data_IF_767179818578
#
_entry.id   IF_767179818578
#
_cell.length_a   1.000
_cell.length_b   1.000
_cell.length_c   1.000
_cell.angle_alpha   90.00
_cell.angle_beta   90.00
_cell.angle_gamma   90.00
#
_symmetry.space_group_name_H-M   'P 1'
#
loop_
_entity.id
_entity.type
_entity.pdbx_description
1 polymer ?
#
# COMPACT_ATOMS: atom_id res chain seq x y z
N UNK A 1 -0.76 19.31 -3.58
CA UNK A 1 0.59 18.45 -3.65
C UNK A 1 1.10 18.88 -2.14
N UNK A 2 2.27 19.67 -1.96
CA UNK A 2 3.64 19.64 -0.65
C UNK A 2 2.40 19.75 0.80
N UNK A 3 1.19 20.90 0.54
CA UNK A 3 0.42 20.91 1.51
C UNK A 3 0.13 19.43 2.27
N UNK A 4 -0.40 18.54 1.43
CA UNK A 4 -1.26 17.25 1.40
C UNK A 4 -0.16 16.26 2.23
N UNK A 5 1.17 16.30 1.45
CA UNK A 5 1.99 15.41 1.88
C UNK A 5 2.31 15.79 2.86
N UNK A 6 2.42 17.39 3.77
CA UNK A 6 2.94 17.34 4.99
C UNK A 6 2.03 17.37 6.08
N UNK A 7 0.84 17.02 5.47
CA UNK A 7 -0.11 16.73 6.47
C UNK A 7 -0.17 15.11 6.93
N UNK A 8 0.07 14.55 4.93
CA UNK A 8 0.20 12.95 5.68
C UNK A 8 1.55 12.56 7.08
N UNK A 9 2.69 13.38 6.31
CA UNK A 9 4.16 13.17 7.50
C UNK A 9 3.61 13.71 8.75
N UNK A 10 2.50 14.44 9.03
CA UNK A 10 2.21 14.91 10.62
C UNK A 10 1.55 13.74 10.87
N UNK A 11 0.33 13.00 10.17
CA UNK A 11 -0.85 12.49 10.89
C UNK A 11 0.14 10.99 10.93
N UNK A 12 1.39 10.53 9.91
CA UNK A 12 2.36 9.50 10.71
C UNK A 12 3.05 9.52 12.42
N UNK A 13 3.26 10.60 11.75
CA UNK A 13 4.25 11.21 13.28
C UNK A 13 2.83 10.92 14.82
N UNK A 14 1.68 11.73 14.29
CA UNK A 14 1.03 11.41 15.45
C UNK A 14 0.27 9.95 15.80
N UNK A 15 0.23 8.86 14.80
CA UNK A 15 0.41 7.76 14.81
C UNK A 15 1.17 6.67 15.44
N UNK A 16 2.48 6.98 14.85
CA UNK A 16 3.68 6.22 15.69
C UNK A 16 4.03 6.93 16.86
N UNK A 17 3.48 8.10 17.31
CA UNK A 17 3.50 8.89 18.71
C UNK A 17 2.34 8.05 19.52
N UNK A 18 1.51 7.76 19.23
CA UNK A 18 -0.04 7.09 19.90
C UNK A 18 0.34 5.70 20.24
N UNK A 19 0.90 5.15 18.95
CA UNK A 19 1.31 3.54 18.99
C UNK A 19 2.55 3.23 19.31
N UNK A 20 3.56 4.07 19.94
CA UNK A 20 4.80 3.33 20.61
C UNK A 20 4.85 3.55 21.50
N UNK A 21 3.96 3.54 22.83
CA UNK A 21 3.70 3.08 24.31
C UNK A 21 3.16 1.53 24.33
N UNK A 22 2.56 1.28 23.39
CA UNK A 22 1.95 -0.02 23.28
C UNK A 22 3.12 -0.97 22.66
N UNK A 23 4.22 -0.85 22.00
CA UNK A 23 5.22 -1.54 21.97
C UNK A 23 6.24 -2.36 23.09
N UNK A 24 6.27 -1.20 23.90
CA UNK A 24 6.86 -1.55 25.48
C UNK A 24 5.68 -2.60 26.47
N UNK A 25 4.57 -2.79 25.94
CA UNK A 25 3.75 -3.38 27.03
C UNK A 25 3.26 -4.83 25.99
N UNK A 26 3.09 -4.62 25.21
CA UNK A 26 2.14 -5.61 24.38
C UNK A 26 3.64 -7.02 23.49
N UNK A 27 3.76 -7.91 24.60
CA UNK A 27 4.91 -9.00 23.58
C UNK A 27 4.40 -10.23 22.31
N UNK A 28 2.55 -10.32 22.76
CA UNK A 28 2.58 -11.29 21.92
C UNK A 28 1.83 -10.38 20.82
N UNK A 29 0.91 -9.47 20.54
CA UNK A 29 0.48 -8.32 19.44
C UNK A 29 1.27 -7.59 19.04
N UNK A 30 2.84 -7.55 19.00
CA UNK A 30 3.49 -7.05 18.55
C UNK A 30 4.10 -7.41 17.08
N UNK A 31 4.05 -8.31 16.39
CA UNK A 31 3.73 -8.77 15.10
C UNK A 31 2.56 -8.32 14.23
N UNK A 32 1.67 -7.81 14.88
CA UNK A 32 0.32 -7.29 13.68
C UNK A 32 0.41 -5.80 14.48
N UNK A 33 0.69 -5.16 15.43
CA UNK A 33 1.09 -3.82 15.53
C UNK A 33 2.03 -3.30 15.10
N UNK A 34 2.92 -4.20 14.53
CA UNK A 34 4.49 -3.45 13.77
C UNK A 34 3.85 -3.56 12.51
N UNK A 35 3.51 -4.60 11.44
CA UNK A 35 2.63 -4.64 10.09
C UNK A 35 1.53 -3.27 10.06
N UNK A 36 0.78 -2.90 11.33
CA UNK A 36 -0.02 -1.43 11.35
C UNK A 36 0.85 -0.50 11.32
N UNK A 37 1.97 -0.40 11.82
CA UNK A 37 2.63 1.08 11.41
C UNK A 37 3.61 0.66 10.38
N UNK A 38 4.13 -0.25 9.97
CA UNK A 38 4.37 -0.69 8.36
C UNK A 38 3.50 0.15 7.36
N UNK A 39 2.54 -0.48 7.57
CA UNK A 39 1.44 0.01 6.30
C UNK A 39 0.90 1.48 6.67
N UNK A 40 0.92 1.76 7.99
CA UNK A 40 0.57 3.15 8.18
C UNK A 40 1.58 4.20 7.67
N UNK A 41 3.20 3.74 7.32
CA UNK A 41 3.95 4.52 7.21
C UNK A 41 3.79 4.18 5.71
N UNK A 42 3.41 3.62 4.90
CA UNK A 42 3.41 3.51 3.19
C UNK A 42 2.33 4.21 3.02
N UNK A 43 1.41 5.07 3.79
CA UNK A 43 0.90 6.05 3.00
C UNK A 43 1.28 6.95 3.05
N UNK A 44 2.34 7.79 3.88
CA UNK A 44 3.11 9.32 3.66
C UNK A 44 3.75 8.98 2.52
N UNK A 45 4.23 7.56 2.31
CA UNK A 45 5.89 7.30 1.46
C UNK A 45 5.53 7.68 0.21
N UNK A 46 4.48 6.56 -0.23
CA UNK A 46 4.21 5.89 -1.19
C UNK A 46 3.34 7.30 -2.21
N UNK A 47 3.19 8.58 -1.47
CA UNK A 47 2.31 9.69 -1.88
C UNK A 47 3.45 10.34 -2.70
N UNK A 48 5.06 10.41 -2.07
CA UNK A 48 5.78 11.30 -2.74
C UNK A 48 6.35 11.22 -3.68
N UNK A 49 6.12 10.05 -4.91
CA UNK A 49 5.97 10.15 -6.51
C UNK A 49 5.12 11.24 -6.81
N UNK A 50 4.25 11.48 -6.57
CA UNK A 50 3.03 12.81 -6.92
C UNK A 50 3.63 13.91 -6.94
N UNK A 51 5.46 14.46 -6.72
CA UNK A 51 5.71 15.64 -6.42
C UNK A 51 7.01 15.28 -7.64
N UNK A 52 6.68 14.46 -8.57
CA UNK A 52 7.95 13.80 -9.19
C UNK A 52 7.83 14.21 -11.06
N UNK A 53 7.08 14.67 -11.08
CA UNK A 53 6.45 15.67 -12.44
C UNK A 53 6.06 16.97 -12.46
N UNK A 54 5.92 17.65 -13.53
CA UNK A 54 5.40 19.25 -13.30
C UNK A 54 5.48 19.43 -14.83
N UNK A 55 4.95 20.76 -15.42
CA UNK A 55 3.92 21.26 -16.24
C UNK A 55 4.93 20.78 -17.67
N UNK A 56 6.61 20.32 -17.51
CA UNK A 56 7.46 20.17 -18.46
C UNK A 56 7.89 18.83 -18.72
N UNK A 57 7.41 18.50 -17.85
CA UNK A 57 7.86 16.71 -17.87
C UNK A 57 6.85 15.84 -19.12
N UNK A 58 8.06 15.37 -19.77
CA UNK A 58 7.23 14.44 -20.83
C UNK A 58 5.96 13.73 -20.40
N UNK A 59 4.72 13.37 -21.71
CA UNK A 59 3.46 12.70 -21.10
C UNK A 59 3.92 11.46 -20.12
N UNK A 60 4.57 10.64 -20.86
CA UNK A 60 4.95 9.22 -20.99
C UNK A 60 5.64 8.96 -19.18
N UNK A 61 6.23 9.98 -18.53
CA UNK A 61 6.68 9.98 -17.15
C UNK A 61 6.07 10.91 -16.39
N UNK A 62 4.98 11.55 -16.82
CA UNK A 62 3.99 12.45 -16.13
C UNK A 62 2.77 11.28 -16.02
N UNK A 63 2.64 10.28 -16.69
CA UNK A 63 1.19 9.30 -16.60
C UNK A 63 2.22 8.25 -16.00
N UNK A 64 3.48 7.79 -15.70
CA UNK A 64 3.92 6.96 -15.33
C UNK A 64 3.89 6.96 -13.74
N UNK A 65 4.66 8.29 -13.48
CA UNK A 65 4.21 8.82 -11.85
C UNK A 65 2.77 8.78 -11.36
N UNK A 66 2.42 9.49 -12.33
CA UNK A 66 0.87 9.25 -11.74
C UNK A 66 0.13 7.87 -11.58
N UNK A 67 0.67 7.23 -12.25
CA UNK A 67 -0.25 5.76 -11.84
C UNK A 67 0.37 4.87 -10.66
N UNK A 68 1.62 5.13 -10.13
CA UNK A 68 1.96 5.08 -8.84
C UNK A 68 1.09 5.98 -7.91
N UNK A 69 0.53 7.01 -7.75
CA UNK A 69 -0.37 7.67 -7.02
C UNK A 69 -1.65 7.03 -7.03
N UNK A 70 -2.57 7.19 -8.54
CA UNK A 70 -4.01 6.60 -8.68
C UNK A 70 -3.93 4.59 -8.68
N UNK A 71 -3.01 4.32 -8.76
CA UNK A 71 -3.16 2.87 -8.82
C UNK A 71 -2.37 1.83 -7.45
N UNK A 72 -0.74 2.88 -7.52
CA UNK A 72 -0.11 1.54 -6.24
C UNK A 72 -0.14 2.35 -4.69
N UNK A 73 -0.84 3.81 -4.82
CA UNK A 73 -1.24 4.59 -3.50
C UNK A 73 -2.64 4.59 -3.24
N UNK A 74 -3.59 4.34 -3.85
CA UNK A 74 -4.91 4.25 -3.89
C UNK A 74 -5.26 2.70 -3.62
N UNK A 75 -5.13 2.14 -4.46
CA UNK A 75 -5.41 0.59 -5.27
C UNK A 75 -4.74 -0.14 -3.79
N UNK A 76 -3.43 0.03 -3.88
CA UNK A 76 -1.80 -1.26 -3.12
C UNK A 76 -2.47 -0.74 -1.64
N UNK A 77 -1.55 0.47 -1.48
CA UNK A 77 -1.23 0.54 0.33
C UNK A 77 -2.38 0.56 1.04
N UNK A 78 -3.75 1.40 0.49
CA UNK A 78 -4.51 1.98 1.44
C UNK A 78 -4.94 -0.01 1.45
N UNK A 79 -5.63 -0.55 0.23
CA UNK A 79 -6.01 -2.16 0.88
C UNK A 79 -5.11 -3.20 2.13
N UNK A 80 -4.25 -2.61 1.80
CA UNK A 80 -3.52 -3.23 3.16
C UNK A 80 -3.26 -2.53 4.20
N UNK A 81 -3.17 -1.35 4.20
CA UNK A 81 -3.65 -0.55 5.54
C UNK A 81 -5.07 -1.07 6.01
N UNK A 82 -5.99 -1.07 5.22
CA UNK A 82 -7.58 -1.15 5.62
C UNK A 82 -7.45 -2.74 6.40
N UNK A 83 -7.23 -3.47 5.34
CA UNK A 83 -6.82 -5.16 6.06
C UNK A 83 -6.22 -4.89 7.21
N UNK A 84 -4.90 -4.34 7.44
CA UNK A 84 -4.13 -4.70 8.74
C UNK A 84 -4.69 -3.97 9.64
N UNK A 85 -6.06 -3.11 9.51
CA UNK A 85 -6.61 -2.17 10.94
C UNK A 85 -7.55 -2.85 11.10
N UNK A 86 -8.39 -3.44 9.85
CA UNK A 86 -9.75 -4.68 10.44
C UNK A 86 -8.96 -5.84 11.63
N UNK A 87 -7.64 -6.21 10.82
CA UNK A 87 -7.32 -7.39 11.27
C UNK A 87 -7.07 -7.19 13.07
N UNK A 88 -6.37 -5.91 13.07
CA UNK A 88 -6.41 -5.40 14.42
C UNK A 88 -6.94 -5.52 15.26
N UNK A 89 -8.34 -4.80 14.48
CA UNK A 89 -9.64 -4.60 15.37
C UNK A 89 -10.28 -5.27 15.90
N UNK A 90 -10.19 -6.44 15.09
CA UNK A 90 -10.83 -8.01 15.40
C UNK A 90 -10.30 -8.90 16.46
N UNK A 91 -9.02 -8.35 16.23
CA UNK A 91 -8.22 -9.11 16.90
C UNK A 91 -8.34 -8.62 18.18
N UNK A 92 -8.52 -7.42 18.84
CA UNK A 92 -8.92 -6.57 19.88
C UNK A 92 -10.09 -6.61 20.25
N UNK A 93 -11.44 -7.33 19.19
CA UNK A 93 -12.99 -7.57 19.89
C UNK A 93 -12.54 -9.14 20.26
N UNK A 94 -12.01 -9.75 19.87
CA UNK A 94 -12.20 -10.94 20.19
C UNK A 94 -12.55 -11.95 19.51
N UNK A 95 -13.05 -11.50 17.75
CA UNK A 95 -13.36 -12.21 16.66
C UNK A 95 -12.18 -13.11 16.04
N UNK A 96 -11.43 -12.36 16.04
CA UNK A 96 -10.05 -13.23 15.59
C UNK A 96 -8.81 -13.71 16.34
N UNK A 97 -8.09 -14.65 16.39
CA UNK A 97 -6.86 -15.03 16.45
C UNK A 97 -5.67 -14.64 16.45
N UNK A 98 -4.88 -13.79 17.23
CA UNK A 98 -4.31 -13.04 16.89
C UNK A 98 -3.24 -13.62 15.72
N UNK A 99 -2.93 -15.30 15.88
CA UNK A 99 -1.92 -15.86 15.19
C UNK A 99 -2.30 -15.98 13.75
N UNK A 100 -3.69 -16.16 13.71
CA UNK A 100 -4.87 -16.30 12.00
C UNK A 100 -4.17 -15.32 11.49
N UNK A 101 -4.94 -13.97 12.31
CA UNK A 101 -5.31 -12.23 11.87
C UNK A 101 -3.98 -12.41 10.91
N UNK A 102 -2.95 -12.47 12.01
CA UNK A 102 -1.47 -11.86 11.56
C UNK A 102 -1.08 -12.46 9.72
N UNK A 103 -0.79 -14.35 10.37
CA UNK A 103 -0.56 -14.79 8.64
C UNK A 103 -1.62 -14.31 7.86
N UNK A 104 -3.27 -14.43 8.11
CA UNK A 104 -3.71 -14.03 6.76
C UNK A 104 -3.44 -12.58 6.19
N UNK A 105 -3.57 -11.27 7.11
CA UNK A 105 -2.97 -9.90 7.07
C UNK A 105 -1.51 -10.21 6.07
N UNK A 106 -0.51 -11.17 6.76
CA UNK A 106 0.73 -10.86 5.89
C UNK A 106 0.50 -11.76 4.19
N UNK A 107 -0.13 -12.86 4.26
CA UNK A 107 -0.61 -13.68 2.99
C UNK A 107 -1.06 -12.50 1.92
N UNK A 108 -2.25 -12.23 2.60
CA UNK A 108 -3.19 -11.03 1.75
C UNK A 108 -2.41 -9.71 1.09
N UNK A 109 -1.41 -9.21 2.13
CA UNK A 109 -0.41 -8.25 1.69
C UNK A 109 0.80 -8.71 0.55
N UNK A 110 0.96 -10.14 0.69
CA UNK A 110 1.97 -10.59 -0.23
C UNK A 110 1.29 -10.94 -1.97
N UNK A 111 0.04 -11.36 -1.72
CA UNK A 111 -0.78 -11.78 -2.85
C UNK A 111 -0.35 -10.81 -3.77
N UNK A 112 -1.13 -9.25 -2.72
CA UNK A 112 -2.18 -8.09 -3.52
C UNK A 112 -0.52 -7.39 -3.64
N UNK A 113 0.21 -7.09 -3.26
CA UNK A 113 1.71 -6.31 -3.38
C UNK A 113 2.25 -6.68 -4.49
N UNK A 114 2.07 -8.12 -4.97
CA UNK A 114 2.65 -9.29 -5.99
C UNK A 114 2.26 -8.99 -7.35
N UNK A 115 0.94 -8.75 -7.48
CA UNK A 115 0.14 -8.44 -8.51
C UNK A 115 0.34 -7.25 -8.55
N UNK A 116 -0.21 -6.22 -7.52
CA UNK A 116 -0.08 -4.26 -7.85
C UNK A 116 0.64 -4.19 -8.15
N UNK A 117 1.84 -4.67 -7.85
CA UNK A 117 3.40 -3.75 -7.49
C UNK A 117 4.07 -2.97 -9.44
N UNK A 118 3.42 -4.49 -9.84
CA UNK A 118 4.03 -4.79 -11.57
C UNK A 118 2.64 -4.24 -12.29
N UNK A 119 1.76 -4.65 -11.70
CA UNK A 119 -0.25 -4.84 -12.19
C UNK A 119 -0.23 -3.42 -12.92
N UNK A 120 0.19 -2.11 -12.24
CA UNK A 120 0.56 -0.89 -12.74
C UNK A 120 0.66 -0.48 -14.23
N UNK A 121 1.43 -1.04 -14.06
CA UNK A 121 1.68 -1.54 -16.22
C UNK A 121 0.44 -1.36 -16.45
N UNK A 122 -0.49 -1.75 -16.52
CA UNK A 122 -1.60 -1.72 -17.84
C UNK A 122 -2.35 -1.05 -17.99
N UNK A 123 -1.89 0.30 -16.98
CA UNK A 123 -2.05 1.58 -17.22
C UNK A 123 -1.70 2.51 -18.59
N UNK A 124 -0.25 1.58 -18.40
CA UNK A 124 1.02 2.43 -19.46
C UNK A 124 0.93 1.45 -20.98
N UNK A 125 0.35 0.65 -21.13
CA UNK A 125 0.24 -0.29 -22.38
C UNK A 125 0.25 0.84 -23.69
N UNK A 126 -0.45 1.82 -23.76
CA UNK A 126 -0.42 2.90 -24.77
C UNK A 126 0.24 4.43 -24.83
N UNK A 127 0.60 4.84 -23.68
CA UNK A 127 1.53 6.22 -23.24
C UNK A 127 2.71 5.70 -23.90
N UNK A 128 3.20 5.80 -24.70
CA UNK A 128 4.34 5.34 -25.20
C UNK A 128 5.52 4.77 -24.74
N UNK A 129 5.02 3.27 -23.76
CA UNK A 129 6.25 2.86 -23.12
C UNK A 129 6.99 1.32 -24.26
N UNK A 130 7.65 0.76 -23.86
CA UNK A 130 8.45 -0.50 -24.65
C UNK A 130 7.26 -1.50 -24.35
N UNK A 131 7.51 -2.24 -24.97
CA UNK A 131 6.61 -3.90 -25.52
C UNK A 131 6.72 -4.24 -24.20
N UNK A 132 7.81 -4.63 -23.43
CA UNK A 132 7.97 -5.38 -22.08
C UNK A 132 6.88 -4.99 -21.23
N UNK A 133 6.86 -3.49 -21.40
CA UNK A 133 5.84 -3.02 -20.02
C UNK A 133 4.59 -3.27 -20.46
N UNK A 134 3.80 -3.84 -21.60
CA UNK A 134 2.51 -4.79 -22.02
C UNK A 134 2.56 -5.92 -21.46
N UNK A 135 3.76 -6.60 -21.45
CA UNK A 135 3.81 -8.21 -21.02
C UNK A 135 3.70 -7.83 -19.58
N UNK A 136 4.24 -7.77 -18.89
CA UNK A 136 4.36 -7.42 -17.35
C UNK A 136 3.75 -6.99 -16.77
N UNK A 137 2.61 -5.78 -17.34
CA UNK A 137 1.34 -5.33 -17.25
C UNK A 137 0.10 -6.29 -17.10
N UNK A 138 0.35 -6.75 -18.20
CA UNK A 138 -1.16 -8.08 -18.39
C UNK A 138 -0.66 -9.00 -17.54
N UNK A 139 0.35 -9.29 -17.55
CA UNK A 139 0.64 -10.65 -16.38
C UNK A 139 0.51 -10.63 -14.80
N UNK A 140 0.74 -9.47 -14.45
CA UNK A 140 0.68 -9.06 -13.09
C UNK A 140 -0.39 -8.37 -12.86
N UNK A 141 -0.98 -7.92 -13.58
CA UNK A 141 -2.17 -7.54 -13.54
C UNK A 141 -3.61 -8.06 -13.36
N UNK A 142 -3.56 -9.33 -14.25
CA UNK A 142 -4.31 -10.94 -14.10
C UNK A 142 -4.17 -11.10 -12.94
N UNK A 143 -2.83 -11.10 -12.23
CA UNK A 143 -2.87 -11.83 -10.68
C UNK A 143 -3.68 -11.06 -9.56
N UNK A 144 -4.27 -9.91 -9.78
CA UNK A 144 -4.93 -8.95 -8.83
C UNK A 144 -6.09 -9.75 -8.70
N UNK A 145 -6.56 -10.56 -9.75
CA UNK A 145 -8.03 -11.21 -9.52
C UNK A 145 -7.82 -11.85 -8.33
N UNK A 146 -7.01 -12.78 -8.16
CA UNK A 146 -6.69 -14.31 -7.12
C UNK A 146 -7.20 -13.67 -5.93
N UNK A 147 -6.68 -12.15 -4.94
CA UNK A 147 -7.37 -11.79 -3.69
C UNK A 147 -8.67 -11.37 -3.71
N UNK A 148 -9.18 -11.00 -4.61
CA UNK A 148 -10.66 -10.75 -4.72
C UNK A 148 -11.69 -11.78 -4.96
N UNK A 149 -10.90 -12.72 -4.94
CA UNK A 149 -11.88 -14.28 -5.13
C UNK A 149 -11.94 -15.04 -3.83
N UNK A 150 -10.78 -14.47 -2.69
CA UNK A 150 -11.00 -15.12 -1.64
C UNK A 150 -11.53 -14.28 -0.69
#
# INVERSE_FOLDING_TARGET
QIFLTIGLFLWLFLMVRSIWPAFKNLKESRHLLALFLIASTAIPVFYIPALLWGQHSNLAIAEYWRWWVVHLWVEGFFEVFATVVMAFLFTRMGLLGLRTATTSVLFSTIIFLFGGIIGTFHHLYFSGTPTGVIAFGATFSALEVVPLVL
#
